data_IF_452843711868
#
_entry.id   IF_452843711868
#
_cell.length_a   1.000
_cell.length_b   1.000
_cell.length_c   1.000
_cell.angle_alpha   90.00
_cell.angle_beta   90.00
_cell.angle_gamma   90.00
#
_symmetry.space_group_name_H-M   'P 1'
#
loop_
_entity.id
_entity.type
_entity.pdbx_description
1 polymer ?
#
# COMPACT_ATOMS: atom_id res chain seq x y z
N UNK A 1 -13.47 -51.68 -51.07
CA UNK A 1 -14.41 -53.20 -50.93
C UNK A 1 -13.76 -52.96 -49.54
N UNK A 2 -15.02 -53.56 -49.13
CA UNK A 2 -15.03 -53.26 -47.54
C UNK A 2 -15.34 -53.82 -46.08
N UNK A 3 -15.54 -53.21 -44.90
CA UNK A 3 -16.27 -53.80 -44.50
C UNK A 3 -15.76 -53.32 -42.50
N UNK A 4 -16.98 -52.96 -42.42
CA UNK A 4 -18.05 -52.95 -41.37
C UNK A 4 -18.25 -51.91 -40.47
N UNK A 5 -19.20 -51.37 -40.23
CA UNK A 5 -20.22 -50.46 -39.29
C UNK A 5 -20.32 -51.61 -37.94
N UNK A 6 -20.99 -50.86 -36.95
CA UNK A 6 -21.77 -50.66 -35.97
C UNK A 6 -22.55 -49.38 -35.16
N UNK A 7 -23.30 -48.81 -35.67
CA UNK A 7 -24.06 -47.90 -34.56
C UNK A 7 -24.96 -49.31 -33.79
N UNK A 8 -25.18 -48.33 -32.57
CA UNK A 8 -25.91 -49.05 -32.35
C UNK A 8 -26.43 -47.20 -30.93
N UNK A 9 -28.48 -47.40 -30.83
CA UNK A 9 -28.37 -45.85 -29.64
C UNK A 9 -29.76 -46.76 -30.31
N UNK A 10 -31.51 -45.91 -29.53
CA UNK A 10 -31.61 -46.85 -27.61
C UNK A 10 -33.24 -47.43 -27.59
N UNK A 11 -33.71 -47.51 -26.15
CA UNK A 11 -34.23 -46.92 -26.46
C UNK A 11 -35.14 -46.08 -24.90
N UNK A 12 -35.84 -45.01 -25.17
CA UNK A 12 -36.53 -44.33 -23.68
C UNK A 12 -37.66 -45.17 -22.98
N UNK A 13 -37.98 -44.84 -21.64
CA UNK A 13 -39.34 -44.51 -21.24
C UNK A 13 -38.90 -44.77 -19.51
N UNK A 14 -39.61 -43.81 -18.77
CA UNK A 14 -40.53 -42.98 -18.61
C UNK A 14 -40.48 -42.58 -17.38
N UNK A 15 -41.42 -40.86 -17.18
CA UNK A 15 -41.96 -41.13 -16.00
C UNK A 15 -43.27 -40.85 -16.38
N UNK A 16 -44.83 -40.61 -15.37
CA UNK A 16 -44.81 -40.17 -13.69
C UNK A 16 -45.96 -41.03 -13.13
N UNK A 17 -46.65 -40.36 -12.21
CA UNK A 17 -46.91 -39.72 -11.01
C UNK A 17 -47.13 -39.80 -9.67
N UNK A 18 -47.41 -38.77 -8.31
CA UNK A 18 -48.50 -38.64 -7.61
C UNK A 18 -47.69 -39.09 -6.46
N UNK A 19 -48.06 -38.07 -5.36
CA UNK A 19 -48.74 -37.78 -3.88
C UNK A 19 -48.19 -38.24 -2.70
N UNK A 20 -48.49 -37.22 -2.03
CA UNK A 20 -48.72 -37.43 -0.46
C UNK A 20 -47.74 -37.33 0.53
N UNK A 21 -47.85 -36.32 1.49
CA UNK A 21 -47.55 -35.45 2.55
C UNK A 21 -47.17 -37.04 3.63
N UNK A 22 -46.39 -37.17 4.43
CA UNK A 22 -46.49 -37.33 5.69
C UNK A 22 -45.35 -36.42 6.46
N UNK A 23 -45.97 -35.44 7.56
CA UNK A 23 -45.37 -34.50 8.14
C UNK A 23 -44.23 -35.34 8.90
N UNK A 24 -43.28 -35.71 9.37
CA UNK A 24 -41.92 -35.45 10.16
C UNK A 24 -41.06 -33.99 10.24
N UNK A 25 -41.37 -33.35 11.51
CA UNK A 25 -40.72 -32.47 12.16
C UNK A 25 -39.23 -32.88 12.59
N UNK A 26 -38.32 -33.11 11.84
CA UNK A 26 -36.90 -33.63 11.86
C UNK A 26 -36.15 -32.53 12.30
N UNK A 27 -35.81 -32.17 13.73
CA UNK A 27 -34.89 -31.39 14.02
C UNK A 27 -33.57 -31.94 13.55
N UNK A 28 -33.26 -31.26 12.25
CA UNK A 28 -31.72 -31.12 12.00
C UNK A 28 -30.87 -30.28 12.84
N UNK A 29 -30.32 -30.60 13.71
CA UNK A 29 -28.71 -29.67 13.80
C UNK A 29 -28.40 -29.22 12.80
N UNK A 30 -28.54 -28.40 11.59
CA UNK A 30 -27.77 -27.40 11.09
C UNK A 30 -26.45 -27.16 12.03
N UNK A 31 -25.46 -27.75 11.21
CA UNK A 31 -24.04 -27.55 11.56
C UNK A 31 -24.10 -26.40 10.90
N UNK A 32 -23.92 -24.69 11.31
CA UNK A 32 -23.63 -24.18 10.21
C UNK A 32 -22.31 -24.59 9.87
N UNK A 33 -21.82 -24.45 8.78
CA UNK A 33 -20.34 -24.38 8.22
C UNK A 33 -19.56 -23.11 7.84
N UNK A 34 -19.18 -22.60 9.40
CA UNK A 34 -18.82 -21.19 9.51
C UNK A 34 -17.63 -21.58 8.24
N UNK A 35 -18.20 -21.16 7.01
CA UNK A 35 -16.83 -20.95 6.01
C UNK A 35 -16.13 -19.48 6.22
N UNK A 36 -15.15 -20.34 7.59
CA UNK A 36 -13.81 -19.28 7.98
C UNK A 36 -13.79 -18.65 6.14
N UNK A 37 -13.57 -17.32 6.06
CA UNK A 37 -12.76 -16.98 5.02
C UNK A 37 -11.05 -16.61 5.65
N UNK A 38 -10.69 -18.12 5.42
CA UNK A 38 -9.48 -17.89 5.94
C UNK A 38 -8.34 -16.92 4.51
N UNK A 39 -8.70 -15.98 4.77
CA UNK A 39 -7.15 -15.06 4.03
C UNK A 39 -6.13 -15.45 3.90
N UNK A 40 -5.46 -16.25 2.97
CA UNK A 40 -4.42 -16.61 2.79
C UNK A 40 -3.59 -15.59 2.71
N UNK A 41 -2.97 -15.71 4.07
CA UNK A 41 -1.62 -14.69 4.38
C UNK A 41 -0.69 -15.21 2.85
N UNK A 42 -0.57 -13.60 2.33
CA UNK A 42 0.20 -13.84 1.09
C UNK A 42 1.79 -13.83 1.46
N UNK A 43 2.24 -15.15 1.54
CA UNK A 43 4.00 -15.13 1.73
C UNK A 43 4.22 -14.77 0.52
N UNK A 44 3.95 -13.79 -0.04
CA UNK A 44 4.23 -12.55 -0.82
C UNK A 44 5.58 -11.89 -0.66
N UNK A 45 7.09 -11.54 -0.84
CA UNK A 45 7.83 -10.62 -0.81
C UNK A 45 7.69 -9.34 -1.17
N UNK A 46 7.60 -8.07 -0.54
CA UNK A 46 7.46 -7.39 -1.52
C UNK A 46 8.91 -6.41 -1.14
N UNK A 47 9.16 -5.72 -2.49
CA UNK A 47 10.59 -5.14 -2.77
C UNK A 47 9.87 -3.54 -2.86
N UNK A 48 10.84 -2.85 -1.93
CA UNK A 48 10.32 -1.27 -2.10
C UNK A 48 11.88 -0.85 -2.14
N UNK A 49 11.71 0.06 -3.63
CA UNK A 49 13.06 0.36 -3.86
C UNK A 49 12.64 2.07 -4.32
N UNK A 50 13.12 2.49 -3.23
CA UNK A 50 13.20 4.23 -3.05
C UNK A 50 14.81 5.12 -4.11
N UNK A 51 13.77 5.83 -4.70
CA UNK A 51 14.94 6.75 -5.77
C UNK A 51 15.20 8.02 -5.56
N UNK A 52 16.45 8.03 -4.89
CA UNK A 52 16.66 10.00 -4.70
C UNK A 52 18.14 10.53 -5.35
N UNK A 53 17.81 11.98 -5.80
CA UNK A 53 19.28 11.97 -6.60
C UNK A 53 20.61 12.57 -5.43
N UNK A 54 21.24 11.72 -6.34
CA UNK A 54 22.88 11.89 -5.65
C UNK A 54 23.47 13.09 -5.26
N UNK A 55 23.93 13.44 -4.10
CA UNK A 55 24.38 15.03 -3.24
C UNK A 55 23.03 15.43 -2.89
N UNK A 56 22.20 15.69 -3.36
CA UNK A 56 20.94 16.70 -2.53
C UNK A 56 20.20 15.82 -1.66
N UNK A 57 20.26 14.49 -2.39
CA UNK A 57 18.71 13.47 -1.46
C UNK A 57 17.29 13.74 -1.63
N UNK A 58 17.45 14.23 -2.25
CA UNK A 58 15.76 14.90 -2.81
C UNK A 58 15.03 13.76 -3.83
N UNK A 59 13.99 13.16 -3.46
CA UNK A 59 13.68 11.76 -3.94
C UNK A 59 13.17 12.14 -5.55
N UNK A 60 13.03 11.38 -6.21
CA UNK A 60 12.77 11.63 -7.79
C UNK A 60 11.49 10.54 -7.90
N UNK A 61 10.38 11.44 -8.56
CA UNK A 61 8.93 11.01 -9.09
C UNK A 61 9.60 10.97 -10.69
N UNK A 62 8.88 10.21 -11.59
CA UNK A 62 8.72 9.59 -12.62
C UNK A 62 10.10 8.45 -12.98
N UNK A 63 10.43 8.17 -12.43
CA UNK A 63 11.84 7.45 -12.74
C UNK A 63 11.07 5.94 -13.02
N UNK A 64 11.07 5.05 -14.34
CA UNK A 64 11.52 3.94 -14.43
C UNK A 64 11.83 2.76 -13.24
N UNK A 65 11.29 1.93 -13.19
CA UNK A 65 12.12 0.92 -12.57
C UNK A 65 11.75 -0.86 -13.11
N UNK A 66 12.58 -1.40 -13.28
CA UNK A 66 12.64 -2.87 -13.64
C UNK A 66 12.84 -3.80 -12.56
N UNK A 67 12.03 -5.17 -12.38
CA UNK A 67 12.66 -6.21 -11.93
C UNK A 67 12.72 -7.15 -12.66
N UNK A 68 13.74 -7.94 -12.70
CA UNK A 68 13.68 -9.12 -13.52
C UNK A 68 14.98 -9.74 -13.41
N UNK A 69 15.26 -10.27 -13.86
CA UNK A 69 16.86 -11.25 -14.40
C UNK A 69 17.79 -10.64 -15.33
N UNK A 70 19.12 -10.84 -15.60
CA UNK A 70 20.36 -10.09 -16.44
C UNK A 70 19.81 -10.22 -17.79
N UNK A 71 19.51 -10.84 -18.28
CA UNK A 71 19.16 -11.44 -19.60
C UNK A 71 17.39 -10.80 -19.68
N UNK A 72 16.33 -10.67 -18.79
CA UNK A 72 15.06 -10.08 -18.87
C UNK A 72 14.76 -9.00 -17.71
N UNK A 73 15.55 -8.35 -17.61
CA UNK A 73 15.47 -7.07 -16.61
C UNK A 73 13.79 -6.67 -15.98
N UNK A 74 13.09 -6.92 -17.01
CA UNK A 74 11.68 -6.45 -16.83
C UNK A 74 11.04 -8.01 -16.69
N UNK A 75 11.06 -8.74 -16.63
CA UNK A 75 10.78 -10.37 -16.24
C UNK A 75 9.66 -9.87 -14.94
N UNK A 76 9.68 -9.89 -14.05
CA UNK A 76 8.99 -9.90 -12.94
C UNK A 76 8.84 -8.57 -12.64
N UNK A 77 8.12 -7.47 -13.77
CA UNK A 77 7.44 -6.15 -13.78
C UNK A 77 8.27 -5.27 -13.70
N UNK A 78 7.39 -3.89 -14.10
CA UNK A 78 8.14 -2.57 -13.91
C UNK A 78 7.03 -1.90 -13.20
N UNK A 79 7.19 -0.80 -12.75
CA UNK A 79 6.93 0.32 -11.95
C UNK A 79 7.41 1.72 -12.39
N UNK A 80 6.59 3.18 -11.86
CA UNK A 80 6.74 4.36 -12.14
C UNK A 80 6.61 5.10 -10.24
N UNK A 81 7.95 5.74 -10.51
CA UNK A 81 8.39 5.90 -9.10
C UNK A 81 7.11 7.30 -9.31
N UNK A 82 6.17 7.38 -7.94
CA UNK A 82 5.53 8.52 -7.77
C UNK A 82 6.51 9.77 -6.71
N UNK A 83 5.21 11.04 -6.58
CA UNK A 83 5.89 11.74 -5.56
C UNK A 83 7.04 11.72 -4.20
N UNK A 84 6.89 10.57 -3.56
CA UNK A 84 7.55 9.79 -2.69
C UNK A 84 8.66 8.91 -3.10
N UNK A 85 9.08 9.11 -4.24
CA UNK A 85 10.45 8.67 -4.98
C UNK A 85 10.09 6.85 -4.58
N UNK A 86 9.21 6.42 -4.70
CA UNK A 86 9.16 5.14 -4.62
C UNK A 86 8.57 3.94 -5.29
N UNK A 87 8.81 2.99 -5.75
CA UNK A 87 8.49 1.92 -6.90
C UNK A 87 8.56 0.56 -6.08
N UNK A 88 7.09 0.06 -5.94
CA UNK A 88 7.31 -1.43 -4.97
C UNK A 88 6.66 -2.62 -6.23
N UNK A 89 7.03 -3.66 -5.19
CA UNK A 89 6.96 -4.85 -6.44
C UNK A 89 6.65 -6.04 -5.24
N UNK A 90 5.28 -6.53 -5.36
CA UNK A 90 4.61 -7.24 -4.49
C UNK A 90 5.08 -8.82 -5.56
N UNK A 91 4.71 -10.07 -4.84
CA UNK A 91 5.16 -11.26 -5.28
C UNK A 91 5.83 -11.92 -6.24
N UNK A 92 7.12 -11.58 -5.57
CA UNK A 92 8.39 -11.66 -6.00
C UNK A 92 9.06 -13.07 -5.95
N UNK A 93 9.61 -13.85 -6.63
CA UNK A 93 10.21 -14.93 -6.66
C UNK A 93 11.11 -14.83 -6.00
N UNK A 94 11.31 -16.01 -4.80
CA UNK A 94 12.55 -16.18 -3.92
C UNK A 94 13.81 -16.64 -4.53
N UNK A 95 14.37 -15.61 -5.45
CA UNK A 95 15.73 -15.73 -6.37
C UNK A 95 16.27 -15.03 -6.23
N UNK A 96 17.33 -14.67 -7.08
CA UNK A 96 18.12 -13.48 -6.99
C UNK A 96 17.23 -12.56 -8.23
N UNK A 97 17.33 -11.29 -7.97
CA UNK A 97 17.29 -10.49 -8.82
C UNK A 97 18.05 -9.37 -9.15
N UNK A 98 17.55 -8.74 -10.29
CA UNK A 98 18.05 -7.48 -10.88
C UNK A 98 17.37 -6.27 -10.82
N UNK A 99 17.81 -5.03 -10.37
CA UNK A 99 16.78 -4.31 -10.63
C UNK A 99 17.60 -2.49 -11.39
N UNK A 100 16.89 -2.32 -12.65
CA UNK A 100 17.26 -1.74 -13.28
C UNK A 100 16.53 -0.57 -12.76
N UNK A 101 17.11 1.03 -12.89
CA UNK A 101 16.51 1.86 -12.67
C UNK A 101 17.25 2.89 -13.65
N UNK A 102 15.93 3.77 -14.42
CA UNK A 102 16.38 4.64 -15.37
C UNK A 102 15.57 5.94 -15.42
N UNK A 103 15.96 7.23 -15.61
CA UNK A 103 14.78 8.34 -15.85
C UNK A 103 15.90 9.32 -16.76
N UNK A 104 15.18 10.14 -17.19
CA UNK A 104 15.74 11.34 -18.70
C UNK A 104 16.49 12.18 -17.53
N UNK A 105 17.83 12.57 -18.01
CA UNK A 105 18.57 13.62 -17.42
C UNK A 105 19.51 13.09 -16.24
N UNK A 106 19.30 11.49 -15.66
CA UNK A 106 20.13 11.31 -14.99
C UNK A 106 20.73 9.57 -15.38
N UNK A 107 21.76 9.43 -14.87
CA UNK A 107 22.95 7.82 -15.21
C UNK A 107 21.87 6.74 -14.98
N UNK A 108 21.33 5.72 -15.23
CA UNK A 108 21.02 4.82 -15.17
C UNK A 108 21.41 3.86 -14.19
N UNK A 109 20.94 3.16 -13.24
CA UNK A 109 21.98 1.98 -12.50
C UNK A 109 21.40 0.29 -12.74
N UNK A 110 21.85 -0.47 -12.20
CA UNK A 110 21.53 -1.96 -12.24
C UNK A 110 21.87 -2.33 -10.69
N UNK A 111 21.18 -3.02 -9.93
CA UNK A 111 21.62 -3.25 -8.99
C UNK A 111 20.90 -4.68 -9.08
N UNK A 112 22.14 -5.75 -8.15
CA UNK A 112 21.46 -7.34 -8.13
C UNK A 112 21.36 -7.55 -6.50
N UNK A 113 20.23 -8.07 -6.22
CA UNK A 113 19.68 -8.38 -5.34
C UNK A 113 19.86 -9.73 -4.77
N UNK A 114 20.44 -10.75 -3.83
CA UNK A 114 20.28 -12.05 -3.44
C UNK A 114 18.59 -12.32 -3.12
N UNK A 115 18.27 -13.35 -2.95
CA UNK A 115 17.16 -13.91 -3.15
C UNK A 115 16.23 -13.56 -1.65
N UNK A 116 15.21 -12.32 -1.73
CA UNK A 116 13.89 -12.07 -0.89
C UNK A 116 13.74 -12.92 0.38
N UNK A 117 14.12 -13.21 0.94
CA UNK A 117 13.08 -14.45 1.99
C UNK A 117 12.11 -13.61 2.81
N UNK A 118 12.28 -11.89 3.18
CA UNK A 118 11.61 -11.13 4.06
C UNK A 118 11.15 -10.14 3.06
N UNK A 119 10.23 -8.82 3.38
CA UNK A 119 10.04 -8.08 2.85
C UNK A 119 11.17 -6.79 2.83
N UNK A 120 12.03 -6.12 1.73
CA UNK A 120 13.20 -5.67 1.42
C UNK A 120 12.87 -4.13 0.95
N UNK A 121 13.64 -3.13 1.57
CA UNK A 121 13.54 -2.17 1.03
C UNK A 121 14.90 -1.08 0.92
N UNK A 122 15.13 -0.63 -0.25
CA UNK A 122 16.27 -0.54 -1.25
C UNK A 122 16.33 1.00 -1.45
N UNK A 123 17.16 1.91 -0.75
CA UNK A 123 17.65 3.29 -1.60
C UNK A 123 18.65 3.15 -2.60
N UNK A 124 18.33 3.83 -3.68
CA UNK A 124 19.09 4.12 -4.52
C UNK A 124 19.29 5.36 -5.44
N UNK A 125 20.64 6.19 -4.81
CA UNK A 125 20.79 7.31 -5.73
C UNK A 125 21.66 7.33 -6.92
N UNK A 126 20.49 8.13 -7.51
CA UNK A 126 20.88 8.88 -9.27
C UNK A 126 22.03 9.57 -9.27
N UNK A 127 22.73 9.67 -10.38
CA UNK A 127 23.76 10.89 -10.56
C UNK A 127 22.74 11.18 -11.65
N UNK A 128 23.23 12.75 -11.84
CA UNK A 128 22.64 13.71 -13.06
C UNK A 128 23.53 13.29 -13.72
N UNK A 129 22.84 13.32 -15.14
CA UNK A 129 23.71 13.39 -16.36
C UNK A 129 22.88 12.19 -17.83
N UNK A 130 23.82 11.07 -18.05
CA UNK A 130 23.08 10.21 -19.48
C UNK A 130 23.39 9.06 -19.48
N UNK A 131 22.98 8.24 -20.18
CA UNK A 131 23.54 6.66 -19.99
C UNK A 131 22.97 5.59 -18.75
N UNK A 132 24.13 4.87 -19.34
CA UNK A 132 23.36 3.46 -18.59
C UNK A 132 22.14 2.64 -18.56
N UNK A 133 21.96 1.69 -17.95
CA UNK A 133 20.76 0.46 -18.47
C UNK A 133 19.31 1.58 -18.36
N UNK A 134 18.75 0.87 -19.05
CA UNK A 134 17.32 1.54 -19.75
C UNK A 134 16.42 0.71 -19.19
N UNK A 135 15.73 1.00 -18.36
CA UNK A 135 14.32 0.28 -18.01
C UNK A 135 12.61 0.98 -19.47
N UNK A 136 12.66 -0.30 -20.18
CA UNK A 136 12.30 -0.14 -21.71
C UNK A 136 10.79 -1.10 -21.43
N UNK A 137 10.62 -1.87 -20.34
CA UNK A 137 9.38 -2.41 -20.62
C UNK A 137 8.18 -2.00 -20.18
N UNK A 138 6.79 -2.13 -20.88
CA UNK A 138 5.36 -1.64 -20.65
C UNK A 138 5.03 -1.35 -19.43
N UNK A 139 5.10 -0.13 -18.89
CA UNK A 139 4.75 0.21 -17.78
C UNK A 139 3.26 -0.73 -17.17
N UNK A 140 3.53 -2.15 -16.55
CA UNK A 140 2.32 -2.53 -16.53
C UNK A 140 1.46 -2.32 -15.30
N UNK A 141 0.18 -2.14 -15.69
CA UNK A 141 -0.82 -1.81 -15.05
C UNK A 141 -1.11 -3.06 -14.13
N UNK A 142 -0.21 -4.03 -13.84
CA UNK A 142 -0.68 -5.18 -12.65
C UNK A 142 0.39 -4.45 -11.24
N UNK A 143 -0.89 -3.35 -10.76
CA UNK A 143 -0.63 -2.81 -9.76
C UNK A 143 0.64 -2.35 -9.11
N UNK A 144 0.70 -1.88 -9.73
CA UNK A 144 1.62 -0.22 -8.21
C UNK A 144 0.45 -0.16 -7.61
N UNK A 145 -0.09 -0.99 -6.00
CA UNK A 145 -0.48 -0.48 -4.96
C UNK A 145 0.08 1.38 -4.98
N UNK A 146 -0.09 1.67 -6.06
CA UNK A 146 0.51 3.40 -6.10
C UNK A 146 1.58 3.74 -5.16
N UNK A 147 2.92 3.42 -5.16
CA UNK A 147 3.69 2.75 -4.18
C UNK A 147 3.33 3.79 -3.04
N UNK A 148 2.67 3.01 -2.04
CA UNK A 148 1.96 3.88 -1.12
C UNK A 148 2.85 5.20 -0.89
N UNK A 149 2.85 6.50 -1.13
CA UNK A 149 3.49 7.34 -0.56
C UNK A 149 2.42 7.87 0.53
N UNK A 150 3.65 7.76 1.65
CA UNK A 150 2.30 7.82 3.33
C UNK A 150 1.43 9.30 2.45
N UNK A 151 0.29 8.70 2.24
CA UNK A 151 -0.46 10.35 2.78
C UNK A 151 -1.42 9.91 3.49
N UNK A 152 -1.48 11.21 4.29
CA UNK A 152 -2.73 11.45 5.32
C UNK A 152 -3.96 11.78 4.34
N UNK A 153 -4.68 11.03 4.18
CA UNK A 153 -6.26 10.91 3.43
C UNK A 153 -6.99 12.33 4.17
N UNK A 154 -7.42 12.04 5.47
CA UNK A 154 -8.23 12.60 5.87
C UNK A 154 -7.77 12.74 7.76
N UNK A 155 -7.90 13.82 8.39
CA UNK A 155 -7.79 14.09 9.86
C UNK A 155 -9.01 14.51 10.07
N UNK A 156 -9.90 14.22 11.39
CA UNK A 156 -10.76 14.25 11.87
C UNK A 156 -10.72 15.16 13.74
N UNK A 157 -11.42 15.73 14.20
CA UNK A 157 -10.94 15.98 15.39
C UNK A 157 -12.74 15.45 16.17
N UNK A 158 -12.73 15.00 17.13
CA UNK A 158 -13.81 14.44 17.94
C UNK A 158 -15.03 13.93 17.34
N UNK A 159 -14.38 12.85 16.35
CA UNK A 159 -15.70 12.19 15.48
C UNK A 159 -16.22 13.48 14.44
N UNK A 160 -16.02 14.41 14.48
CA UNK A 160 -15.87 15.38 13.10
C UNK A 160 -17.29 16.27 13.70
N UNK A 161 -16.83 16.24 15.24
CA UNK A 161 -17.81 17.73 15.96
C UNK A 161 -17.27 19.15 15.83
N UNK A 162 -18.33 19.93 15.63
CA UNK A 162 -18.31 21.25 15.31
C UNK A 162 -17.85 22.11 16.22
N UNK A 163 -17.99 21.74 17.49
CA UNK A 163 -17.69 22.51 18.45
C UNK A 163 -17.10 21.70 19.63
N UNK A 164 -16.30 21.94 21.06
CA UNK A 164 -16.04 21.25 21.89
C UNK A 164 -15.97 22.87 23.10
N UNK A 165 -16.56 22.09 24.34
CA UNK A 165 -16.04 22.60 25.85
C UNK A 165 -14.59 22.20 26.47
N UNK A 166 -13.89 21.41 25.54
CA UNK A 166 -12.79 20.29 26.02
C UNK A 166 -11.57 21.10 25.42
N UNK A 167 -10.25 21.13 26.16
CA UNK A 167 -9.38 22.05 25.12
C UNK A 167 -8.65 20.30 24.99
N UNK A 168 -8.90 18.94 25.35
CA UNK A 168 -7.94 17.87 24.97
C UNK A 168 -8.82 17.26 24.02
N UNK A 169 -8.41 17.17 23.29
CA UNK A 169 -9.50 16.49 21.53
C UNK A 169 -8.61 15.00 21.35
N UNK A 170 -9.46 14.62 20.63
CA UNK A 170 -8.66 13.38 19.92
C UNK A 170 -9.09 13.50 18.46
N UNK A 171 -7.71 13.07 17.69
CA UNK A 171 -7.43 13.22 16.57
C UNK A 171 -7.64 11.88 15.68
N UNK A 172 -8.46 11.47 15.07
CA UNK A 172 -8.56 10.35 14.41
C UNK A 172 -8.45 10.58 12.79
N UNK A 173 -7.34 9.57 11.90
CA UNK A 173 -6.64 10.23 11.01
C UNK A 173 -6.57 8.78 10.03
N UNK A 174 -7.52 9.39 8.55
CA UNK A 174 -7.27 7.71 7.88
C UNK A 174 -5.83 8.24 7.11
N UNK A 175 -4.54 7.49 6.65
CA UNK A 175 -3.78 7.10 6.47
C UNK A 175 -4.10 5.99 4.99
N UNK A 176 -3.00 6.22 3.38
CA UNK A 176 -2.58 4.81 2.99
C UNK A 176 -1.59 4.17 3.25
N UNK A 177 -0.80 4.13 4.36
CA UNK A 177 0.01 3.30 4.84
C UNK A 177 0.33 3.67 6.46
N UNK A 178 0.75 2.71 7.05
CA UNK A 178 1.36 2.63 8.55
C UNK A 178 2.49 3.43 9.12
N UNK A 179 2.35 4.64 9.34
CA UNK A 179 3.33 5.90 10.04
C UNK A 179 4.37 4.90 11.22
N UNK A 180 5.04 5.36 11.25
CA UNK A 180 5.92 5.31 12.70
C UNK A 180 5.72 6.66 13.18
N UNK A 181 5.66 7.21 13.09
CA UNK A 181 5.16 8.87 14.14
C UNK A 181 4.33 9.80 13.31
N UNK A 182 4.51 10.71 14.11
CA UNK A 182 3.26 11.87 13.78
C UNK A 182 3.94 12.96 14.14
N UNK A 183 3.32 14.35 13.66
CA UNK A 183 3.22 15.54 14.86
C UNK A 183 2.18 16.43 14.29
N UNK A 184 1.64 17.18 15.23
CA UNK A 184 0.78 17.81 15.65
C UNK A 184 0.77 19.26 15.70
N UNK A 185 0.34 20.19 15.11
CA UNK A 185 0.25 21.86 15.84
C UNK A 185 -0.84 22.46 15.41
N UNK A 186 -0.97 23.30 16.07
CA UNK A 186 -2.15 25.04 15.75
C UNK A 186 -1.25 25.65 14.63
N UNK A 187 -0.38 25.34 14.42
CA UNK A 187 0.84 26.07 13.21
C UNK A 187 0.89 25.15 12.03
N UNK A 188 0.46 25.40 11.05
CA UNK A 188 1.29 25.20 9.64
C UNK A 188 2.65 24.71 9.09
N UNK A 189 3.17 25.52 9.65
CA UNK A 189 4.56 25.62 9.72
C UNK A 189 5.58 24.23 10.75
N UNK A 190 4.56 23.49 11.74
CA UNK A 190 4.97 22.79 12.95
C UNK A 190 6.52 23.85 13.47
N UNK A 191 6.42 24.81 13.77
CA UNK A 191 7.22 25.50 14.35
C UNK A 191 7.15 25.08 15.92
N UNK A 192 8.16 24.40 16.37
CA UNK A 192 8.11 23.82 17.78
C UNK A 192 7.77 22.37 18.63
N UNK A 193 7.16 22.10 17.23
CA UNK A 193 6.12 20.07 17.01
C UNK A 193 7.18 19.60 16.56
N UNK A 194 7.23 18.30 18.24
CA UNK A 194 8.33 17.15 18.04
C UNK A 194 7.58 16.49 17.06
N UNK A 195 8.14 15.31 16.61
CA UNK A 195 7.88 13.76 16.38
C UNK A 195 7.90 13.12 17.28
N UNK A 196 6.74 12.55 17.51
CA UNK A 196 5.92 11.49 18.67
C UNK A 196 5.60 9.80 17.85
N UNK A 197 6.45 8.76 18.75
CA UNK A 197 5.82 7.54 17.74
C UNK A 197 4.16 7.54 17.64
N UNK A 198 3.54 7.11 16.52
CA UNK A 198 2.14 6.66 16.13
C UNK A 198 1.57 6.09 16.57
N UNK A 199 0.16 6.37 17.33
CA UNK A 199 -0.67 5.39 17.99
C UNK A 199 -2.15 6.20 17.70
N UNK A 200 -3.05 5.52 17.37
CA UNK A 200 -4.61 6.22 16.99
C UNK A 200 -5.40 5.41 18.38
N UNK A 201 -6.08 6.33 18.81
CA UNK A 201 -6.19 7.76 18.59
C UNK A 201 -5.17 8.78 18.96
N UNK A 202 -4.72 9.73 18.77
CA UNK A 202 -4.34 11.26 18.94
C UNK A 202 -4.88 11.88 20.01
N UNK A 203 -4.12 12.04 21.15
CA UNK A 203 -4.88 12.95 22.03
C UNK A 203 -3.95 14.31 21.75
N UNK A 204 -4.55 15.52 21.36
CA UNK A 204 -4.00 17.05 21.16
C UNK A 204 -4.86 17.57 22.39
N UNK A 205 -3.72 18.70 22.58
CA UNK A 205 -4.22 19.69 24.13
C UNK A 205 -4.50 21.20 23.24
N UNK A 206 -5.37 21.87 22.60
CA UNK A 206 -5.65 22.80 22.27
C UNK A 206 -5.35 23.98 22.79
N UNK A 207 -4.93 25.49 21.97
CA UNK A 207 -4.44 26.34 23.14
C UNK A 207 -5.74 26.98 23.90
N UNK A 208 -5.27 27.86 25.02
CA UNK A 208 -6.58 28.75 25.35
C UNK A 208 -6.79 29.67 24.49
N UNK A 209 -8.19 29.86 24.94
CA UNK A 209 -9.01 30.63 24.53
C UNK A 209 -10.01 30.37 24.13
N UNK A 210 -11.14 30.61 23.50
CA UNK A 210 -12.34 30.52 22.99
C UNK A 210 -12.21 30.95 21.40
N UNK A 211 -13.16 30.23 20.22
CA UNK A 211 -12.99 30.65 18.85
C UNK A 211 -12.54 29.07 18.24
N UNK A 212 -12.04 29.33 17.53
CA UNK A 212 -12.04 28.68 15.64
C UNK A 212 -10.35 27.96 16.20
N UNK A 213 -10.19 26.42 16.31
CA UNK A 213 -8.72 26.40 16.36
C UNK A 213 -8.83 25.34 15.12
N UNK A 214 -7.90 25.19 14.56
CA UNK A 214 -7.44 24.75 13.11
C UNK A 214 -6.14 23.63 13.95
N UNK A 215 -6.22 22.01 13.70
CA UNK A 215 -4.94 21.60 13.78
C UNK A 215 -4.28 20.68 13.11
N UNK A 216 -3.15 21.06 12.59
CA UNK A 216 -2.54 20.22 11.15
C UNK A 216 -1.55 19.27 11.64
N UNK A 217 -1.68 17.88 11.04
CA UNK A 217 -1.19 16.81 11.24
C UNK A 217 0.08 16.76 10.05
N UNK A 218 1.12 15.97 10.21
CA UNK A 218 2.05 15.29 8.94
C UNK A 218 2.76 13.62 9.95
N UNK A 219 2.70 12.85 8.76
CA UNK A 219 3.23 11.46 9.23
C UNK A 219 4.01 10.99 8.92
N UNK A 220 5.41 10.57 9.69
CA UNK A 220 6.71 9.77 9.43
C UNK A 220 6.23 8.64 9.37
N UNK A 221 6.83 8.07 8.19
CA UNK A 221 7.46 6.34 8.62
C UNK A 221 8.97 6.42 8.36
N UNK A 222 9.71 5.46 9.02
CA UNK A 222 11.35 4.68 9.07
C UNK A 222 10.88 3.59 8.75
N UNK A 223 11.87 3.24 7.30
CA UNK A 223 11.89 1.88 7.43
C UNK A 223 13.60 1.30 7.45
N UNK A 224 13.71 0.46 7.24
CA UNK A 224 15.44 -0.03 7.24
C UNK A 224 15.54 -0.51 6.03
N UNK A 225 16.67 0.20 5.27
CA UNK A 225 16.88 -0.36 3.88
C UNK A 225 18.77 -1.16 4.02
N UNK A 226 19.13 -1.57 2.91
CA UNK A 226 20.14 -2.11 2.86
C UNK A 226 21.00 -0.70 2.86
N UNK A 227 22.04 -0.44 4.44
CA UNK A 227 22.84 0.89 3.73
C UNK A 227 22.02 2.15 3.93
N UNK A 228 21.02 2.10 4.68
CA UNK A 228 20.24 3.51 4.72
C UNK A 228 19.15 3.10 5.81
N UNK A 229 18.89 4.26 6.54
CA UNK A 229 17.47 4.33 6.61
C UNK A 229 16.57 5.25 5.67
N UNK A 230 15.34 4.63 5.76
CA UNK A 230 14.18 5.52 4.55
C UNK A 230 13.25 6.17 5.31
N UNK A 231 13.33 7.46 5.37
CA UNK A 231 12.64 8.18 5.66
C UNK A 231 11.31 8.68 4.76
N UNK A 232 10.12 8.58 4.99
CA UNK A 232 9.15 9.01 4.39
C UNK A 232 7.97 10.07 4.82
N UNK A 233 7.71 10.89 3.99
CA UNK A 233 7.07 12.22 4.76
C UNK A 233 5.66 12.03 4.26
N UNK A 234 3.94 12.44 5.02
CA UNK A 234 3.07 12.51 4.07
C UNK A 234 3.31 14.22 3.62
N UNK A 235 1.68 14.79 2.92
CA UNK A 235 1.08 15.44 2.79
C UNK A 235 1.06 16.04 4.15
N UNK A 236 0.84 17.21 4.26
CA UNK A 236 -0.12 18.01 5.42
C UNK A 236 -1.50 17.73 5.76
N UNK A 237 -2.35 17.91 6.24
CA UNK A 237 -3.53 17.38 6.41
C UNK A 237 -4.42 18.05 7.68
N UNK A 238 -5.71 18.93 7.73
CA UNK A 238 -5.45 19.63 8.96
C UNK A 238 -7.33 19.57 9.12
N UNK A 239 -7.57 19.59 10.45
CA UNK A 239 -8.94 19.23 10.98
C UNK A 239 -9.65 20.75 11.47
N UNK A 240 -10.64 21.56 11.60
CA UNK A 240 -10.75 22.40 12.41
C UNK A 240 -12.07 22.21 13.69
N UNK A 241 -11.82 22.63 14.58
CA UNK A 241 -13.33 23.03 16.09
C UNK A 241 -13.53 24.07 16.51
N UNK A 242 -14.46 24.28 17.03
CA UNK A 242 -14.84 25.69 18.10
C UNK A 242 -14.67 25.13 19.36
N UNK A 243 -13.63 25.85 19.97
CA UNK A 243 -13.85 25.58 21.40
C UNK A 243 -14.80 26.73 22.24
N UNK A 244 -15.66 26.17 22.84
CA UNK A 244 -16.04 27.59 23.52
C UNK A 244 -16.34 26.82 25.08
N UNK A 245 -16.57 28.09 26.27
CA UNK A 245 -16.77 27.94 27.49
C UNK A 245 -18.16 26.69 27.67
N UNK A 246 -18.04 26.20 28.69
CA UNK A 246 -18.98 25.34 29.13
C UNK A 246 -20.16 26.19 29.87
#
# INVERSE_FOLDING_TARGET
>A
MPDSSRSYWPPRQGAPPGSRNHTRAALGFGVAAVLGAYAAASFAVELTVQISRQGSGQLLADVNVCVGTPADPDQFGTARTGRGGNARFAELPRAPLTVVISKDGFRGRQLALGPLNTDRDVLVTLPRGGGGPQCAGPIAAVGPTAGVDLRLAEVVINEGASMTSNRTVELSVRMSDDPTHYRASERSDFEGAEWTPFEQPIRYRLSSGEGEKTVYVQLRKYRSAVGAEIETLSNVASAGIELTSR
#
